data_IF_201489621750
#
_entry.id   IF_201489621750
#
_cell.length_a   1.000
_cell.length_b   1.000
_cell.length_c   1.000
_cell.angle_alpha   90.00
_cell.angle_beta   90.00
_cell.angle_gamma   90.00
#
_symmetry.space_group_name_H-M   'P 1'
#
loop_
_entity.id
_entity.type
_entity.pdbx_description
1 polymer ?
#
# COMPACT_ATOMS: atom_id res chain seq x y z
N UNK A 1 -11.79 19.82 -6.99
CA UNK A 1 -10.48 20.38 -6.14
C UNK A 1 -9.73 19.06 -6.27
N UNK A 2 -8.56 19.38 -7.13
CA UNK A 2 -7.24 18.25 -7.62
C UNK A 2 -6.57 18.05 -6.11
N UNK A 3 -7.10 17.62 -5.54
CA UNK A 3 -6.10 17.16 -4.17
C UNK A 3 -5.05 16.54 -4.43
N UNK A 4 -3.99 17.22 -4.73
CA UNK A 4 -2.63 16.59 -4.93
C UNK A 4 -1.79 16.16 -3.59
N UNK A 5 -2.65 14.99 -3.34
CA UNK A 5 -2.04 13.86 -2.59
C UNK A 5 -1.11 13.46 -3.22
N UNK A 6 0.45 13.33 -3.16
CA UNK A 6 1.41 13.02 -3.82
C UNK A 6 0.71 11.32 -4.18
N UNK A 7 0.97 11.19 -5.48
CA UNK A 7 0.47 9.75 -5.54
C UNK A 7 1.07 8.92 -5.04
N UNK A 8 2.25 8.88 -4.99
CA UNK A 8 2.69 7.79 -4.01
C UNK A 8 2.24 7.72 -2.13
N UNK A 9 1.92 9.33 -1.64
CA UNK A 9 0.93 9.02 -0.26
C UNK A 9 -0.53 8.45 -0.35
N UNK A 10 -1.04 8.71 -1.53
CA UNK A 10 -2.42 7.84 -1.66
C UNK A 10 -2.36 6.50 -1.84
N UNK A 11 -1.85 6.06 -2.48
CA UNK A 11 -1.31 4.60 -2.74
C UNK A 11 -0.30 3.93 -1.08
N UNK A 12 0.05 4.51 -0.73
CA UNK A 12 1.02 4.21 0.74
C UNK A 12 -0.74 3.96 1.68
N UNK A 13 -1.28 4.79 2.03
CA UNK A 13 -2.46 4.53 2.93
C UNK A 13 -3.56 3.65 2.11
N UNK A 14 -3.56 3.41 0.45
CA UNK A 14 -4.71 2.16 0.08
C UNK A 14 -3.57 0.84 0.43
N UNK A 15 -2.70 1.15 0.56
CA UNK A 15 -1.64 -0.34 0.63
C UNK A 15 -1.77 -0.12 2.12
N UNK A 16 -1.50 0.41 3.27
CA UNK A 16 -1.67 0.00 4.82
C UNK A 16 -2.99 -0.10 4.90
N UNK A 17 -4.28 0.03 4.61
CA UNK A 17 -5.75 -0.28 4.45
C UNK A 17 -6.30 -1.55 4.14
N UNK A 18 -5.50 -2.28 3.11
CA UNK A 18 -5.57 -3.50 2.51
C UNK A 18 -5.21 -4.67 3.45
N UNK A 19 -3.45 -4.04 4.17
CA UNK A 19 -2.65 -4.71 4.81
C UNK A 19 -3.60 -4.71 6.33
N UNK A 20 -4.07 -3.71 6.93
CA UNK A 20 -4.94 -4.24 8.18
C UNK A 20 -6.39 -4.55 7.77
N UNK A 21 -6.86 -5.23 6.79
CA UNK A 21 -7.59 -6.04 6.25
C UNK A 21 -6.98 -7.54 5.83
N UNK A 22 -5.52 -7.70 6.04
CA UNK A 22 -5.14 -9.15 6.13
C UNK A 22 -4.51 -9.45 4.27
N UNK A 23 -5.13 -8.57 3.74
CA UNK A 23 -4.68 -8.92 2.43
C UNK A 23 -3.22 -9.36 2.05
N UNK A 24 -2.61 -9.96 0.85
CA UNK A 24 -1.59 -9.38 0.60
C UNK A 24 -0.69 -9.01 -0.55
N UNK A 25 0.03 -8.59 0.01
CA UNK A 25 0.72 -7.18 -0.92
C UNK A 25 0.56 -7.51 -2.45
N UNK A 26 1.07 -8.55 -3.37
CA UNK A 26 0.45 -8.84 -4.53
C UNK A 26 -1.31 -8.68 -4.80
N UNK A 27 -1.83 -8.73 -4.21
CA UNK A 27 -3.66 -9.01 -4.27
C UNK A 27 -3.58 -7.09 -3.98
N UNK A 28 -3.32 -6.38 -2.83
CA UNK A 28 -3.22 -5.09 -2.82
C UNK A 28 -2.42 -4.49 -4.34
N UNK A 29 -1.30 -4.80 -4.85
CA UNK A 29 -0.74 -3.97 -5.75
C UNK A 29 -2.17 -4.09 -7.24
N UNK A 30 -2.32 -5.56 -7.41
CA UNK A 30 -3.48 -5.79 -8.25
C UNK A 30 -4.48 -4.94 -8.35
N UNK A 31 -5.43 -5.02 -7.44
CA UNK A 31 -6.13 -4.11 -7.27
C UNK A 31 -6.14 -2.34 -7.40
N UNK A 32 -5.14 -2.09 -7.04
CA UNK A 32 -4.47 -0.59 -7.09
C UNK A 32 -4.53 -0.36 -8.77
N UNK A 33 -3.52 -1.06 -9.27
CA UNK A 33 -3.63 -0.83 -11.05
C UNK A 33 -4.89 -1.28 -11.67
N UNK A 34 -6.09 -1.79 -10.62
CA UNK A 34 -7.25 -2.33 -11.78
C UNK A 34 -8.05 -0.91 -11.49
N UNK A 35 -8.22 -0.29 -10.32
CA UNK A 35 -8.72 0.98 -10.20
C UNK A 35 -8.09 2.52 -10.80
N UNK A 36 -6.93 1.90 -10.67
CA UNK A 36 -5.58 3.20 -10.86
C UNK A 36 -4.92 3.61 -11.90
N UNK A 37 -5.07 1.94 -12.84
CA UNK A 37 -4.26 2.19 -14.48
C UNK A 37 -3.57 1.22 -13.91
N UNK A 38 -2.77 0.16 -15.12
CA UNK A 38 -1.75 -0.63 -15.30
C UNK A 38 -0.25 -0.13 -14.72
N UNK A 39 -0.03 -0.37 -14.01
CA UNK A 39 1.70 -0.02 -13.27
C UNK A 39 1.41 1.12 -12.56
N UNK A 40 -0.03 1.76 -12.16
CA UNK A 40 0.13 2.58 -10.74
C UNK A 40 0.78 2.67 -9.93
N UNK A 41 0.91 0.94 -9.33
CA UNK A 41 2.17 0.35 -8.45
C UNK A 41 2.63 -1.27 -9.14
N UNK A 42 3.98 -0.65 -8.48
CA UNK A 42 4.80 -1.94 -8.84
C UNK A 42 4.35 -3.02 -7.49
N UNK A 43 4.41 -4.61 -7.73
CA UNK A 43 4.16 -5.19 -6.75
C UNK A 43 5.63 -5.55 -5.89
N UNK A 44 6.53 -5.06 -5.59
CA UNK A 44 7.45 -4.91 -4.94
C UNK A 44 7.71 -3.46 -3.90
N UNK A 45 7.13 -2.70 -4.91
CA UNK A 45 6.41 -1.47 -3.33
C UNK A 45 6.00 -1.45 -3.06
N UNK A 46 4.91 -2.84 -3.29
CA UNK A 46 3.71 -3.17 -1.94
C UNK A 46 4.34 -3.96 -1.16
N UNK A 47 5.12 -5.32 -1.50
CA UNK A 47 5.83 -5.16 -0.54
C UNK A 47 6.86 -4.86 0.10
N UNK A 48 7.34 -3.75 -0.23
CA UNK A 48 8.54 -3.08 0.72
C UNK A 48 7.43 -1.68 2.10
N UNK A 49 5.92 -1.88 1.32
CA UNK A 49 5.53 -1.32 2.21
C UNK A 49 4.73 -1.93 3.51
N UNK A 50 4.74 -3.02 3.01
CA UNK A 50 4.02 -4.00 3.88
C UNK A 50 5.51 -4.48 4.73
N UNK A 51 6.56 -4.71 4.22
CA UNK A 51 7.82 -4.71 5.44
C UNK A 51 7.97 -3.13 6.20
N UNK A 52 7.25 -2.24 5.82
CA UNK A 52 7.87 -1.06 6.67
C UNK A 52 6.92 -1.32 7.60
N UNK A 53 5.26 -1.54 7.28
CA UNK A 53 4.09 -1.80 8.42
C UNK A 53 4.01 -2.41 9.67
N UNK A 54 5.04 -4.05 8.91
CA UNK A 54 5.18 -5.37 10.02
C UNK A 54 6.11 -4.51 10.82
N UNK A 55 7.34 -3.73 10.66
CA UNK A 55 8.39 -3.50 11.69
C UNK A 55 7.78 -2.09 12.65
N UNK A 56 7.00 -1.21 11.59
CA UNK A 56 5.93 0.11 13.06
C UNK A 56 4.74 -0.90 14.05
N UNK A 57 4.11 -2.00 13.56
CA UNK A 57 3.45 -2.66 14.40
C UNK A 57 4.60 -3.32 15.64
N UNK A 58 5.31 -3.96 15.21
CA UNK A 58 6.63 -4.59 16.36
C UNK A 58 6.94 -3.19 17.15
N UNK A 59 7.23 -2.29 16.87
CA UNK A 59 7.42 -1.10 17.87
C UNK A 59 6.69 -0.64 18.47
N UNK A 60 5.00 -0.95 18.70
CA UNK A 60 3.99 -0.50 19.46
C UNK A 60 3.77 -1.68 20.65
N UNK A 61 4.42 -2.92 20.68
CA UNK A 61 4.10 -4.22 21.41
C UNK A 61 5.20 -4.66 22.00
N UNK A 62 6.48 -3.61 21.84
CA UNK A 62 7.76 -3.67 23.04
C UNK A 62 7.38 -2.42 23.79
#
# INVERSE_FOLDING_TARGET
>A
MECQIEKNEHFRHLLLFAFNQGSKAAKAARDICAVYGEGAIAERTARDWYGKFKNQRVSYLI
#
